data_IF_635352764806
#
_entry.id   IF_635352764806
#
_cell.length_a   1.000
_cell.length_b   1.000
_cell.length_c   1.000
_cell.angle_alpha   90.00
_cell.angle_beta   90.00
_cell.angle_gamma   90.00
#
_symmetry.space_group_name_H-M   'P 1'
#
loop_
_entity.id
_entity.type
_entity.pdbx_description
1 polymer ?
#
# COMPACT_ATOMS: atom_id res chain seq x y z
N UNK A 1 -45.90 9.26 -9.35
CA UNK A 1 -44.82 8.14 -10.46
C UNK A 1 -43.62 8.60 -9.71
N UNK A 2 -43.10 7.14 -9.07
CA UNK A 2 -42.05 6.98 -8.25
C UNK A 2 -40.83 6.39 -9.03
N UNK A 3 -39.91 6.99 -9.37
CA UNK A 3 -38.38 6.80 -10.36
C UNK A 3 -37.92 6.15 -9.70
N UNK A 4 -37.71 4.69 -10.01
CA UNK A 4 -36.11 4.10 -9.27
C UNK A 4 -35.37 4.74 -9.61
N UNK A 5 -34.40 4.76 -8.32
CA UNK A 5 -33.19 5.26 -8.99
C UNK A 5 -32.45 4.19 -8.48
N UNK A 6 -31.66 4.35 -9.74
CA UNK A 6 -30.45 2.79 -10.35
C UNK A 6 -28.72 3.85 -9.46
N UNK A 7 -28.25 3.27 -8.54
CA UNK A 7 -27.02 3.41 -7.80
C UNK A 7 -25.71 2.89 -8.47
N UNK A 8 -24.72 3.53 -8.87
CA UNK A 8 -23.70 2.88 -9.45
C UNK A 8 -22.47 2.81 -8.57
N UNK A 9 -21.32 1.87 -8.36
CA UNK A 9 -20.86 1.97 -7.28
C UNK A 9 -19.36 1.40 -7.71
N UNK A 10 -18.36 2.43 -7.77
CA UNK A 10 -16.96 2.07 -8.36
C UNK A 10 -15.66 1.78 -7.07
N UNK A 11 -15.58 1.61 -7.62
CA UNK A 11 -14.25 0.78 -6.24
C UNK A 11 -13.13 1.86 -6.88
N UNK A 12 -12.12 2.51 -5.87
CA UNK A 12 -11.11 3.39 -6.45
C UNK A 12 -10.32 2.95 -7.29
N UNK A 13 -9.46 2.22 -6.95
CA UNK A 13 -8.25 1.28 -7.13
C UNK A 13 -8.77 0.44 -8.44
N UNK A 14 -7.76 1.02 -9.96
CA UNK A 14 -7.59 0.30 -11.17
C UNK A 14 -9.04 -0.30 -11.71
N UNK A 15 -10.01 1.21 -10.79
CA UNK A 15 -11.78 1.20 -11.69
C UNK A 15 -11.37 2.79 -11.94
N UNK A 16 -11.14 4.00 -10.83
CA UNK A 16 -11.35 5.43 -10.68
C UNK A 16 -9.50 5.57 -11.20
N UNK A 17 -9.09 5.54 -10.29
CA UNK A 17 -7.47 5.68 -10.64
C UNK A 17 -6.95 4.66 -10.58
N UNK A 18 -5.63 4.83 -11.10
CA UNK A 18 -4.15 3.53 -11.73
C UNK A 18 -3.69 3.16 -10.65
N UNK A 19 -3.95 2.07 -9.53
CA UNK A 19 -3.38 1.28 -8.46
C UNK A 19 -2.08 0.51 -8.70
N UNK A 20 -0.77 1.09 -8.79
CA UNK A 20 0.23 0.60 -9.08
C UNK A 20 1.44 0.26 -8.38
N UNK A 21 1.53 -0.44 -7.27
CA UNK A 21 2.52 -0.30 -5.93
C UNK A 21 3.64 -0.73 -6.84
N UNK A 22 3.84 -1.72 -7.48
CA UNK A 22 4.75 -1.32 -8.39
C UNK A 22 6.25 -0.24 -8.64
N UNK A 23 4.95 0.89 -9.32
CA UNK A 23 5.21 1.55 -10.17
C UNK A 23 5.55 3.06 -8.28
N UNK A 24 4.56 2.79 -7.81
CA UNK A 24 4.69 3.21 -6.20
C UNK A 24 6.22 3.61 -5.75
N UNK A 25 6.93 1.82 -5.61
CA UNK A 25 8.03 1.90 -4.97
C UNK A 25 9.28 2.08 -6.32
N UNK A 26 8.98 1.78 -7.96
CA UNK A 26 9.77 2.36 -8.00
C UNK A 26 10.63 3.79 -8.14
N UNK A 27 9.39 4.49 -7.77
CA UNK A 27 9.70 6.07 -7.36
C UNK A 27 9.52 6.54 -6.28
N UNK A 28 9.51 5.63 -5.45
CA UNK A 28 10.58 5.98 -4.43
C UNK A 28 11.59 5.82 -3.92
N UNK A 29 12.04 4.85 -4.63
CA UNK A 29 13.68 3.98 -4.43
C UNK A 29 14.13 3.61 -5.85
N UNK A 30 15.37 4.75 -6.37
CA UNK A 30 16.34 4.65 -7.91
C UNK A 30 16.84 3.04 -7.82
N UNK A 31 17.01 2.50 -6.59
CA UNK A 31 17.98 1.04 -6.19
C UNK A 31 17.17 -0.04 -6.49
N UNK A 32 17.04 -0.58 -8.11
CA UNK A 32 16.33 -1.62 -8.48
C UNK A 32 16.01 -2.66 -7.21
N UNK A 33 16.78 -3.14 -6.81
CA UNK A 33 17.36 -4.46 -6.13
C UNK A 33 16.82 -4.09 -4.20
N UNK A 34 16.57 -2.45 -4.09
CA UNK A 34 16.07 -2.36 -2.89
C UNK A 34 14.32 -2.25 -2.91
N UNK A 35 13.96 -1.55 -4.38
CA UNK A 35 12.92 -1.18 -4.36
C UNK A 35 11.92 -2.28 -4.82
N UNK A 36 12.62 -3.99 -5.34
CA UNK A 36 12.38 -5.37 -5.13
C UNK A 36 12.35 -5.80 -3.82
N UNK A 37 12.77 -5.60 -2.78
CA UNK A 37 12.78 -5.91 -1.58
C UNK A 37 12.12 -5.02 -0.79
N UNK A 38 11.50 -3.76 -0.97
CA UNK A 38 10.43 -3.05 -0.42
C UNK A 38 8.83 -3.62 -0.80
N UNK A 39 8.90 -3.80 -2.16
CA UNK A 39 7.92 -3.72 -2.67
C UNK A 39 7.58 -5.56 -2.11
N UNK A 40 8.29 -6.41 -2.00
CA UNK A 40 8.15 -8.10 -1.30
C UNK A 40 7.94 -7.95 0.22
N UNK A 41 8.31 -7.15 0.85
CA UNK A 41 8.24 -6.92 2.48
C UNK A 41 7.13 -6.16 2.85
N UNK A 42 6.53 -4.92 1.62
CA UNK A 42 5.13 -4.04 2.10
C UNK A 42 3.73 -4.51 1.51
N UNK A 43 3.91 -4.25 -0.06
CA UNK A 43 2.67 -4.62 -0.98
C UNK A 43 2.48 -5.67 -1.33
N UNK A 44 3.80 -7.26 -1.41
CA UNK A 44 3.02 -8.17 -1.62
C UNK A 44 3.49 -8.92 -0.08
N UNK A 45 3.52 -8.80 0.45
CA UNK A 45 3.17 -9.27 1.92
C UNK A 45 2.26 -9.58 2.30
N UNK A 46 1.62 -10.94 2.77
CA UNK A 46 -0.01 -10.66 3.79
C UNK A 46 -0.38 -9.92 5.08
N UNK A 47 0.49 -9.07 5.62
CA UNK A 47 0.51 -8.07 6.01
C UNK A 47 -0.40 -7.06 5.28
N UNK A 48 0.18 -6.30 4.25
CA UNK A 48 -0.63 -5.14 3.47
C UNK A 48 -2.14 -5.88 3.44
N UNK A 49 -2.63 -6.91 3.41
CA UNK A 49 -4.07 -6.82 3.42
C UNK A 49 -4.79 -6.77 4.96
N UNK A 50 -4.08 -6.85 5.95
CA UNK A 50 -4.76 -6.34 7.16
C UNK A 50 -4.82 -5.09 7.37
N UNK A 51 -2.89 -4.57 7.42
CA UNK A 51 -3.29 -3.01 7.06
C UNK A 51 -4.06 -2.62 6.49
N UNK A 52 -4.66 -2.60 5.00
CA UNK A 52 -5.52 -1.78 4.28
C UNK A 52 -7.19 -1.70 4.50
N UNK A 53 -6.92 -3.07 5.04
CA UNK A 53 -8.73 -3.39 5.58
C UNK A 53 -8.71 -2.36 7.11
N UNK A 54 -7.84 -2.18 8.01
CA UNK A 54 -7.76 -1.25 9.16
C UNK A 54 -7.71 -2.38 9.95
N UNK A 55 -7.37 -3.43 9.82
CA UNK A 55 -6.97 -4.83 10.54
C UNK A 55 -5.92 -5.09 11.32
N UNK A 56 -4.66 -3.95 11.02
CA UNK A 56 -3.65 -3.85 11.84
C UNK A 56 -3.23 -2.58 11.82
N UNK A 57 -3.07 -1.89 12.36
CA UNK A 57 -2.30 -0.38 12.79
C UNK A 57 -0.87 -0.05 12.24
N UNK A 58 -1.09 1.35 11.19
CA UNK A 58 0.20 1.84 11.01
C UNK A 58 2.01 1.32 11.84
N UNK A 59 1.84 1.54 12.99
CA UNK A 59 3.04 1.35 14.15
C UNK A 59 3.30 -0.28 14.51
N UNK A 60 2.48 -0.94 14.41
CA UNK A 60 2.43 -2.10 14.36
C UNK A 60 3.36 -3.08 13.15
N UNK A 61 2.19 -2.69 11.69
CA UNK A 61 2.65 -2.91 10.72
C UNK A 61 4.31 -2.71 10.32
N UNK A 62 4.73 -1.08 10.45
CA UNK A 62 5.76 -1.04 10.40
C UNK A 62 7.08 -1.80 11.26
N UNK A 63 6.77 -1.83 12.27
CA UNK A 63 7.40 -2.69 13.14
C UNK A 63 7.87 -4.05 12.50
N UNK A 64 6.79 -4.90 12.33
CA UNK A 64 6.85 -6.10 11.85
C UNK A 64 7.78 -5.89 10.34
N UNK A 65 7.44 -4.63 9.40
CA UNK A 65 8.34 -4.59 8.23
C UNK A 65 9.54 -4.29 8.50
N UNK A 66 9.77 -3.53 9.75
CA UNK A 66 11.51 -3.39 10.45
C UNK A 66 12.16 -4.73 10.26
N UNK A 67 11.27 -5.63 11.31
CA UNK A 67 12.02 -7.38 11.46
C UNK A 67 12.47 -7.65 10.24
N UNK A 68 11.26 -7.61 9.36
CA UNK A 68 11.53 -8.50 8.49
C UNK A 68 12.89 -7.68 7.17
N UNK A 69 12.95 -6.62 7.13
CA UNK A 69 14.19 -5.82 6.28
C UNK A 69 14.35 -4.53 6.93
N UNK A 70 15.40 -4.73 7.93
CA UNK A 70 16.21 -3.80 9.00
C UNK A 70 16.01 -2.11 8.25
N UNK A 71 15.15 -1.15 7.91
CA UNK A 71 15.16 -0.04 7.67
C UNK A 71 15.30 1.13 8.79
N UNK A 72 15.11 2.03 8.63
CA UNK A 72 14.51 3.07 9.48
C UNK A 72 12.64 3.16 9.16
N UNK A 73 12.37 3.42 10.70
CA UNK A 73 10.82 3.38 10.90
C UNK A 73 10.14 4.69 9.62
N UNK A 74 10.60 6.04 9.69
CA UNK A 74 10.33 7.04 8.77
C UNK A 74 10.96 6.51 6.99
N UNK A 75 11.23 5.52 7.11
CA UNK A 75 11.39 5.33 5.70
C UNK A 75 9.74 4.05 5.31
N UNK A 76 9.60 3.70 5.80
CA UNK A 76 8.80 2.80 6.25
C UNK A 76 7.03 3.77 5.61
N UNK A 77 7.45 4.88 7.04
CA UNK A 77 6.22 5.88 7.05
C UNK A 77 6.14 6.97 5.91
N UNK A 78 7.12 7.15 4.86
CA UNK A 78 7.16 7.46 4.02
C UNK A 78 6.59 7.14 2.64
N UNK A 79 6.70 5.77 2.57
CA UNK A 79 6.80 4.33 1.19
C UNK A 79 4.89 4.34 2.09
N UNK A 80 4.75 4.20 2.46
CA UNK A 80 3.00 3.99 2.71
C UNK A 80 2.25 5.46 2.53
N UNK A 81 2.68 6.37 3.33
CA UNK A 81 2.30 7.80 2.38
C UNK A 81 2.06 8.02 0.73
N UNK A 82 3.60 7.31 0.17
CA UNK A 82 3.64 8.06 -1.20
C UNK A 82 2.33 6.79 -2.05
N UNK A 83 2.05 5.74 -1.11
CA UNK A 83 0.84 4.85 -1.47
C UNK A 83 -0.30 5.23 -1.26
N UNK A 84 -1.23 6.52 -0.46
CA UNK A 84 -2.10 7.04 -0.12
C UNK A 84 -2.54 8.07 -1.52
#
# INVERSE_FOLDING_TARGET
MSVIRKVVIFDLGGVVVEWNPQAVVAGFCADAALAAALFANVFAHPDWAELDRGGLDDVAAIGRMQARLPRPAGEYERLLRAAD
#
